data_IF_147249145085
#
_entry.id   IF_147249145085
#
_cell.length_a   1.000
_cell.length_b   1.000
_cell.length_c   1.000
_cell.angle_alpha   90.00
_cell.angle_beta   90.00
_cell.angle_gamma   90.00
#
_symmetry.space_group_name_H-M   'P 1'
#
loop_
_entity.id
_entity.type
_entity.pdbx_description
1 polymer ?
#
# COMPACT_ATOMS: atom_id res chain seq x y z
N UNK A 1 -2.06 -16.47 -20.96
CA UNK A 1 -3.23 -16.41 -20.80
C UNK A 1 -3.44 -16.00 -18.99
N UNK A 2 -3.57 -15.29 -18.13
CA UNK A 2 -4.02 -15.04 -17.38
C UNK A 2 -5.17 -14.35 -16.82
N UNK A 3 -5.59 -15.26 -15.51
CA UNK A 3 -7.29 -14.33 -15.32
C UNK A 3 -7.03 -13.85 -13.81
N UNK A 4 -7.19 -12.56 -13.64
CA UNK A 4 -6.91 -11.70 -12.31
C UNK A 4 -8.51 -11.40 -11.69
N UNK A 5 -8.97 -12.33 -10.46
CA UNK A 5 -10.52 -12.58 -10.17
C UNK A 5 -10.32 -12.26 -8.72
N UNK A 6 -10.11 -11.24 -8.22
CA UNK A 6 -9.68 -10.88 -6.58
C UNK A 6 -10.53 -11.44 -5.97
N UNK A 7 -11.90 -11.22 -6.37
CA UNK A 7 -13.26 -12.07 -5.62
C UNK A 7 -13.24 -12.91 -6.20
N UNK A 8 -13.15 -13.83 -6.80
CA UNK A 8 -13.34 -15.34 -7.12
C UNK A 8 -13.38 -16.34 -5.71
N UNK A 9 -14.34 -16.51 -5.32
CA UNK A 9 -14.66 -17.42 -3.88
C UNK A 9 -14.07 -18.67 -3.87
N UNK A 10 -13.97 -19.20 -5.31
CA UNK A 10 -13.17 -20.46 -5.76
C UNK A 10 -11.85 -20.68 -5.62
N UNK A 11 -10.81 -19.37 -5.96
CA UNK A 11 -9.83 -19.28 -5.43
C UNK A 11 -9.44 -19.03 -7.30
N UNK A 12 -9.86 -19.10 -7.68
CA UNK A 12 -9.44 -19.27 -9.27
C UNK A 12 -8.58 -17.57 -9.70
N UNK A 13 -7.94 -17.09 -9.20
CA UNK A 13 -6.99 -16.21 -9.38
C UNK A 13 -5.46 -15.77 -9.70
N UNK A 14 -5.30 -15.49 -10.68
CA UNK A 14 -3.62 -15.24 -10.84
C UNK A 14 -3.71 -14.33 -9.64
N UNK A 15 -2.53 -14.12 -8.94
CA UNK A 15 -1.69 -13.35 -8.10
C UNK A 15 -0.82 -11.91 -9.12
N UNK A 16 -1.15 -10.98 -8.29
CA UNK A 16 -0.45 -9.43 -8.61
C UNK A 16 -0.29 -8.96 -7.89
N UNK A 17 0.64 -8.29 -7.31
CA UNK A 17 1.23 -7.71 -6.57
C UNK A 17 1.81 -6.07 -7.45
N UNK A 18 1.29 -5.19 -6.44
CA UNK A 18 2.07 -3.70 -7.44
C UNK A 18 2.88 -3.35 -6.50
N UNK A 19 3.38 -3.34 -5.46
CA UNK A 19 4.26 -3.24 -4.10
C UNK A 19 5.64 -3.86 -5.25
N UNK A 20 5.87 -5.01 -5.96
CA UNK A 20 7.00 -5.65 -6.49
C UNK A 20 7.35 -4.60 -7.09
N UNK A 21 6.84 -3.95 -8.12
CA UNK A 21 7.01 -3.10 -9.62
C UNK A 21 7.47 -1.66 -8.74
N UNK A 22 7.67 -2.09 -7.76
CA UNK A 22 8.51 -0.53 -7.03
C UNK A 22 10.18 -0.99 -7.27
N UNK A 23 10.59 0.15 -7.31
CA UNK A 23 12.76 0.25 -7.66
C UNK A 23 12.87 -0.07 -6.34
N UNK A 24 14.08 -1.09 -6.33
CA UNK A 24 15.13 -1.00 -5.78
C UNK A 24 16.07 0.19 -5.25
N UNK A 25 16.34 0.68 -6.49
CA UNK A 25 16.76 1.75 -6.41
C UNK A 25 16.35 3.01 -5.87
N UNK A 26 16.74 3.79 -5.00
CA UNK A 26 16.16 5.11 -4.08
C UNK A 26 16.33 6.58 -4.81
N UNK A 27 16.89 6.17 -5.94
CA UNK A 27 16.52 7.34 -7.32
C UNK A 27 15.15 7.29 -7.56
N UNK A 28 14.28 6.23 -8.01
CA UNK A 28 13.37 5.83 -8.36
C UNK A 28 11.74 5.35 -7.50
N UNK A 29 12.20 4.63 -6.42
CA UNK A 29 11.88 4.53 -5.42
C UNK A 29 10.44 5.12 -5.44
N UNK A 30 10.73 6.76 -4.35
CA UNK A 30 9.39 7.23 -3.82
C UNK A 30 8.14 7.04 -5.35
N UNK A 31 8.87 8.29 -6.44
CA UNK A 31 8.19 8.07 -7.67
C UNK A 31 7.29 6.68 -8.30
N UNK A 32 8.08 5.94 -7.37
CA UNK A 32 7.15 4.23 -8.13
C UNK A 32 5.83 4.35 -6.95
N UNK A 33 6.47 4.68 -5.75
CA UNK A 33 5.03 4.68 -4.77
C UNK A 33 4.20 5.53 -4.73
N UNK A 34 4.89 6.81 -5.72
CA UNK A 34 3.82 7.79 -6.04
C UNK A 34 2.72 7.67 -7.15
N UNK A 35 2.93 6.90 -7.90
CA UNK A 35 2.19 6.37 -8.92
C UNK A 35 1.06 5.13 -8.38
N UNK A 36 1.66 4.68 -7.47
CA UNK A 36 0.79 3.29 -6.85
C UNK A 36 -0.34 3.94 -5.65
N UNK A 37 0.15 5.17 -5.46
CA UNK A 37 -1.05 5.97 -4.32
C UNK A 37 -1.73 6.45 -5.35
N UNK A 38 -1.23 7.45 -6.58
CA UNK A 38 -1.88 8.08 -7.38
C UNK A 38 -2.96 7.39 -7.96
N UNK A 39 -2.69 6.07 -8.27
CA UNK A 39 -3.86 5.17 -8.97
C UNK A 39 -4.83 4.72 -7.19
N UNK A 40 -4.57 4.81 -6.40
CA UNK A 40 -5.24 4.06 -5.50
C UNK A 40 -6.55 5.83 -4.92
N UNK A 41 -5.54 6.43 -4.73
CA UNK A 41 -6.07 7.42 -4.02
C UNK A 41 -7.02 8.65 -5.05
N UNK A 42 -7.01 8.16 -6.32
CA UNK A 42 -7.70 8.89 -7.11
C UNK A 42 -9.07 9.61 -6.84
N UNK A 43 -9.19 11.05 -7.03
CA UNK A 43 -10.24 11.77 -6.48
C UNK A 43 -10.92 12.31 -8.38
N UNK A 44 -12.59 12.03 -7.90
CA UNK A 44 -13.30 13.36 -8.62
C UNK A 44 -13.12 14.04 -9.03
N UNK A 45 -12.96 14.96 -9.81
CA UNK A 45 -13.09 16.49 -10.10
C UNK A 45 -14.42 17.53 -9.11
N UNK A 46 -13.43 18.16 -8.46
CA UNK A 46 -14.40 18.63 -7.50
C UNK A 46 -14.57 17.88 -5.66
N UNK A 47 -13.62 17.04 -5.90
CA UNK A 47 -13.60 16.60 -4.14
C UNK A 47 -12.62 17.32 -3.49
N UNK A 48 -12.42 16.67 -2.58
CA UNK A 48 -11.48 17.50 -1.75
C UNK A 48 -10.36 16.74 -2.05
N UNK A 49 -9.45 17.75 -2.54
CA UNK A 49 -7.96 16.51 -2.82
C UNK A 49 -7.39 16.97 -1.84
N UNK A 50 -7.39 18.15 -0.58
CA UNK A 50 -6.46 17.93 0.57
C UNK A 50 -6.27 16.68 1.38
N UNK A 51 -7.35 15.86 1.70
CA UNK A 51 -7.69 15.17 2.60
C UNK A 51 -6.72 13.85 1.36
N UNK A 52 -6.88 13.78 0.60
CA UNK A 52 -6.44 12.53 -0.67
C UNK A 52 -5.06 12.76 -0.88
N UNK A 53 -4.54 14.01 -0.70
CA UNK A 53 -2.53 14.37 -0.98
C UNK A 53 -2.15 13.89 0.06
N UNK A 54 -2.94 14.29 1.86
CA UNK A 54 -2.49 13.56 3.20
C UNK A 54 -2.34 12.09 3.39
N UNK A 55 -3.70 11.43 2.46
CA UNK A 55 -3.56 10.17 2.51
C UNK A 55 -2.40 9.49 1.37
N UNK A 56 -2.10 10.00 0.33
CA UNK A 56 -1.42 9.64 -0.21
C UNK A 56 0.37 9.41 0.32
N UNK A 57 0.79 10.95 1.11
CA UNK A 57 1.74 11.09 1.74
C UNK A 57 2.03 9.95 2.90
N UNK A 58 0.37 10.01 3.85
CA UNK A 58 0.79 8.49 4.67
C UNK A 58 0.98 7.10 3.77
N UNK A 59 0.59 6.64 2.70
CA UNK A 59 0.46 5.79 2.57
C UNK A 59 2.18 5.88 1.59
N UNK A 60 2.64 6.57 1.31
CA UNK A 60 4.29 6.77 0.95
C UNK A 60 4.96 6.47 2.06
N UNK A 61 5.06 6.90 3.38
CA UNK A 61 5.34 6.53 4.38
C UNK A 61 5.09 5.22 4.75
N UNK A 62 3.64 4.20 5.13
CA UNK A 62 3.96 3.05 5.31
C UNK A 62 4.09 2.29 4.28
N UNK A 63 4.43 2.79 3.57
CA UNK A 63 5.12 1.75 1.82
C UNK A 63 6.54 1.66 2.33
N UNK A 64 6.84 2.90 2.66
CA UNK A 64 8.63 2.60 2.84
C UNK A 64 8.58 1.72 4.21
N UNK A 65 7.75 2.15 5.13
CA UNK A 65 7.76 1.49 6.36
C UNK A 65 7.63 -0.18 6.17
N UNK A 66 7.13 -0.96 4.94
CA UNK A 66 7.26 -2.10 5.14
C UNK A 66 8.01 -2.75 4.54
N UNK A 67 8.55 -1.79 3.19
CA UNK A 67 9.46 -2.10 2.29
C UNK A 67 11.26 -2.37 3.31
N UNK A 68 11.13 -1.65 4.14
CA UNK A 68 12.50 -1.88 4.99
C UNK A 68 12.61 -2.66 6.13
N UNK A 69 11.25 -3.30 6.07
CA UNK A 69 11.09 -4.46 6.86
C UNK A 69 11.47 -5.77 5.80
N UNK A 70 12.51 -6.68 6.41
CA UNK A 70 12.62 -7.70 4.89
C UNK A 70 11.99 -9.21 5.77
N UNK A 71 11.46 -9.05 7.02
CA UNK A 71 10.75 -9.62 7.70
C UNK A 71 9.13 -9.72 7.60
N UNK A 72 8.46 -8.71 6.85
CA UNK A 72 7.32 -8.40 7.02
C UNK A 72 6.89 -9.19 5.29
N UNK A 73 5.68 -9.41 4.66
CA UNK A 73 4.80 -9.60 3.76
C UNK A 73 5.19 -8.00 3.20
N UNK A 74 5.90 -7.84 1.50
CA UNK A 74 5.71 -6.21 1.18
C UNK A 74 4.41 -6.70 0.17
N UNK A 75 3.45 -6.36 1.10
CA UNK A 75 2.24 -6.41 0.24
C UNK A 75 1.32 -5.12 0.40
N UNK A 76 0.13 -4.62 -0.17
CA UNK A 76 -0.73 -3.54 0.37
C UNK A 76 -1.47 -4.18 1.67
N UNK A 77 -2.22 -5.30 1.42
CA UNK A 77 -2.26 -6.19 2.41
C UNK A 77 -1.57 -6.05 3.68
N UNK A 78 -0.60 -6.43 4.40
CA UNK A 78 0.50 -6.25 5.50
C UNK A 78 0.42 -4.54 5.46
N UNK A 79 0.54 -3.43 4.36
CA UNK A 79 0.86 -2.13 5.10
C UNK A 79 -0.58 -1.26 5.55
N UNK A 80 -1.97 -2.30 5.37
CA UNK A 80 -2.92 -2.04 5.86
C UNK A 80 -3.51 -2.11 7.14
N UNK A 81 -2.60 -3.97 7.76
CA UNK A 81 -2.90 -4.26 9.04
C UNK A 81 -1.81 -3.43 9.96
N UNK A 82 -0.40 -2.95 9.59
CA UNK A 82 0.32 -1.65 9.78
C UNK A 82 -0.42 -0.56 10.00
N UNK A 83 -1.06 0.21 9.53
CA UNK A 83 -1.87 1.20 9.34
C UNK A 83 -2.88 0.96 10.55
N UNK A 84 -3.36 -0.36 10.92
CA UNK A 84 -4.42 -0.54 11.74
C UNK A 84 -3.84 -0.70 13.52
N UNK A 85 -2.36 -0.26 13.36
CA UNK A 85 -1.74 0.08 14.58
C UNK A 85 -1.16 -1.58 15.30
N UNK A 86 -1.50 -2.75 14.96
CA UNK A 86 -1.34 -3.82 15.28
C UNK A 86 -1.96 -3.75 17.06
N UNK A 87 -3.18 -3.19 17.19
CA UNK A 87 -3.59 -3.25 18.40
C UNK A 87 -3.12 -2.35 19.32
N UNK A 88 -2.15 -1.04 18.93
CA UNK A 88 -1.71 -0.24 19.65
C UNK A 88 -2.42 1.53 18.70
N UNK A 89 -2.56 2.56 19.45
CA UNK A 89 -2.56 3.63 18.47
C UNK A 89 -1.63 3.74 17.42
N UNK A 90 -1.88 3.97 16.14
CA UNK A 90 -0.84 4.20 14.97
C UNK A 90 0.32 4.87 15.10
N UNK A 91 -0.17 5.55 15.52
CA UNK A 91 1.37 6.72 16.17
C UNK A 91 2.29 6.40 17.13
N UNK A 92 2.19 5.82 17.95
CA UNK A 92 2.58 4.76 18.88
C UNK A 92 3.25 3.76 18.32
N UNK A 93 2.41 3.21 17.36
CA UNK A 93 3.25 1.51 17.25
C UNK A 93 4.12 2.08 15.99
N UNK A 94 4.09 3.02 15.19
CA UNK A 94 5.02 3.81 14.37
C UNK A 94 6.33 4.08 15.01
N UNK A 95 5.85 4.80 16.08
CA UNK A 95 7.66 5.23 17.05
C UNK A 95 8.19 4.51 17.84
N UNK A 96 7.17 3.12 18.10
CA UNK A 96 8.25 2.32 18.49
C UNK A 96 9.19 1.33 18.21
N UNK A 97 8.13 1.71 16.73
CA UNK A 97 9.09 0.36 15.53
C UNK A 97 10.50 0.77 15.32
N UNK A 98 10.29 2.18 14.99
CA UNK A 98 10.93 3.04 14.48
C UNK A 98 12.13 3.23 15.78
N UNK A 99 11.98 3.36 16.78
CA UNK A 99 12.84 3.54 18.40
C UNK A 99 13.59 2.18 18.14
N UNK A 100 13.13 0.74 18.17
CA UNK A 100 13.01 -0.32 18.84
C UNK A 100 14.47 -0.68 17.18
N UNK A 101 13.71 -0.55 16.02
CA UNK A 101 15.05 -0.45 14.91
C UNK A 101 16.16 0.23 14.96
N UNK A 102 16.30 1.48 15.37
CA UNK A 102 17.11 2.09 15.99
C UNK A 102 18.06 1.27 17.00
N UNK A 103 17.81 0.88 18.26
CA UNK A 103 18.32 0.27 19.16
C UNK A 103 18.68 -1.27 18.42
N UNK A 104 18.51 -1.33 17.33
CA UNK A 104 18.65 -3.03 16.88
C UNK A 104 20.07 -2.41 15.77
N UNK A 105 20.44 -1.40 15.14
CA UNK A 105 21.43 -0.74 14.68
C UNK A 105 20.72 -1.14 12.89
N UNK A 106 19.59 -1.23 13.05
CA UNK A 106 18.97 -1.51 11.48
C UNK A 106 18.34 0.21 11.27
N UNK A 107 18.08 1.22 11.25
CA UNK A 107 17.35 1.81 10.70
C UNK A 107 16.77 1.87 9.55
N UNK A 108 15.49 2.51 10.19
CA UNK A 108 15.16 3.27 8.39
C UNK A 108 15.45 4.18 7.71
N UNK A 109 15.50 4.17 6.94
CA UNK A 109 15.99 5.29 5.95
C UNK A 109 15.16 6.53 6.25
N UNK A 110 16.34 8.03 6.07
CA UNK A 110 15.64 9.29 6.37
C UNK A 110 14.41 9.69 5.47
N UNK A 111 14.42 9.06 4.42
CA UNK A 111 12.97 9.47 3.36
C UNK A 111 11.83 8.71 4.26
N UNK A 112 11.58 7.65 5.07
CA UNK A 112 10.93 6.86 5.63
C UNK A 112 10.65 7.37 6.74
N UNK A 113 11.65 7.67 7.69
CA UNK A 113 11.33 8.58 8.63
C UNK A 113 11.00 10.06 8.78
N UNK A 114 11.30 10.83 8.29
CA UNK A 114 10.37 12.10 7.34
C UNK A 114 8.66 11.97 6.84
N UNK A 115 8.99 11.01 5.94
CA UNK A 115 7.25 10.82 5.95
C UNK A 115 6.17 10.22 7.29
N UNK A 116 7.03 9.13 7.95
CA UNK A 116 6.44 8.92 9.47
C UNK A 116 6.42 9.80 10.23
N UNK A 117 7.65 10.45 10.38
CA UNK A 117 7.24 12.31 11.38
C UNK A 117 6.34 12.61 11.11
N UNK A 118 5.74 12.58 9.64
CA UNK A 118 5.01 13.85 9.60
C UNK A 118 3.15 13.11 9.76
N UNK A 119 3.16 11.51 9.57
CA UNK A 119 2.53 11.13 10.11
C UNK A 119 2.26 11.09 11.68
N UNK A 120 3.27 11.12 12.37
CA UNK A 120 3.49 10.70 13.86
C UNK A 120 3.00 12.62 14.71
N UNK A 121 3.62 13.09 13.57
CA UNK A 121 3.27 14.77 14.73
C UNK A 121 1.98 15.43 13.78
N UNK A 122 1.06 14.53 13.12
CA UNK A 122 0.28 16.02 12.69
C UNK A 122 -0.78 15.77 13.87
N UNK A 123 -1.18 16.74 13.88
CA UNK A 123 -2.64 16.93 14.78
C UNK A 123 -3.53 15.92 15.37
N UNK A 124 -3.86 15.88 15.86
CA UNK A 124 -5.26 14.77 15.98
C UNK A 124 -6.45 14.89 15.33
N UNK A 125 -7.12 15.64 15.27
CA UNK A 125 -7.72 16.11 14.29
C UNK A 125 -7.54 15.99 12.97
N UNK A 126 -6.67 16.43 12.05
CA UNK A 126 -6.22 16.20 10.94
C UNK A 126 -5.79 14.95 11.01
N UNK A 127 -5.20 14.05 12.00
CA UNK A 127 -5.03 12.56 11.61
C UNK A 127 -6.19 11.71 11.75
N UNK A 128 -7.28 11.85 12.30
CA UNK A 128 -8.90 11.58 12.22
C UNK A 128 -8.76 11.13 11.17
N UNK A 129 -8.52 12.43 10.34
CA UNK A 129 -9.52 12.56 9.17
C UNK A 129 -8.89 12.36 8.19
N UNK A 130 -7.43 12.08 7.58
CA UNK A 130 -5.91 11.14 7.07
C UNK A 130 -6.08 9.69 7.00
N UNK A 131 -6.77 9.32 8.22
CA UNK A 131 -6.58 7.85 8.53
C UNK A 131 -8.38 7.15 7.77
N UNK A 132 -9.20 8.51 8.09
CA UNK A 132 -10.27 7.70 7.65
C UNK A 132 -10.53 7.64 6.01
N UNK A 133 -9.67 8.58 5.39
CA UNK A 133 -9.79 8.62 4.24
C UNK A 133 -8.49 7.50 3.36
N UNK A 134 -7.58 7.33 4.02
CA UNK A 134 -6.74 6.29 3.82
C UNK A 134 -7.56 5.06 4.10
N UNK A 135 -8.10 4.88 4.94
CA UNK A 135 -8.84 3.43 5.55
C UNK A 135 -9.97 3.35 4.69
N UNK A 136 -10.91 4.70 3.75
CA UNK A 136 -11.85 4.46 2.81
C UNK A 136 -11.64 3.88 1.58
N UNK A 137 -10.41 3.99 1.28
CA UNK A 137 -9.34 3.26 0.30
C UNK A 137 -8.91 1.69 0.11
N UNK A 138 -8.16 1.24 1.14
CA UNK A 138 -7.10 0.87 1.71
C UNK A 138 -8.14 -0.65 2.32
N UNK A 139 -9.71 -0.34 3.06
CA UNK A 139 -10.34 -1.36 3.44
C UNK A 139 -10.78 -2.47 2.57
N UNK A 140 -10.62 -2.66 1.54
CA UNK A 140 -10.78 -3.28 0.13
C UNK A 140 -9.79 -4.56 0.91
N UNK A 141 -8.33 -4.61 1.03
CA UNK A 141 -7.20 -5.34 1.90
C UNK A 141 -7.79 -5.79 2.75
N UNK A 142 -8.43 -5.36 3.54
CA UNK A 142 -9.46 -6.76 4.71
C UNK A 142 -9.91 -7.92 4.20
N UNK A 143 -10.69 -7.83 2.93
CA UNK A 143 -10.72 -8.85 2.39
C UNK A 143 -10.11 -10.74 2.12
N UNK A 144 -10.00 -11.00 2.78
CA UNK A 144 -8.89 -12.44 2.60
C UNK A 144 -8.60 -12.84 0.81
N UNK A 145 -9.69 -12.81 0.06
CA UNK A 145 -9.64 -13.15 -1.19
C UNK A 145 -8.76 -12.29 -2.03
N UNK A 146 -8.62 -10.78 -1.68
CA UNK A 146 -8.15 -9.38 -2.54
C UNK A 146 -6.76 -9.90 -1.66
N UNK A 147 -6.59 -9.71 -0.65
CA UNK A 147 -5.64 -9.68 0.38
C UNK A 147 -4.10 -10.87 -0.55
N UNK A 148 -5.23 -12.16 -0.52
CA UNK A 148 -4.40 -13.53 -1.75
C UNK A 148 -4.28 -13.11 -2.79
N UNK A 149 -4.67 -12.45 -3.46
CA UNK A 149 -4.50 -12.06 -4.84
C UNK A 149 -3.26 -11.06 -5.06
N UNK A 150 -3.47 -10.45 -4.27
CA UNK A 150 -2.59 -9.54 -4.26
C UNK A 150 -1.29 -9.64 -3.31
N UNK A 151 -0.77 -10.50 -3.23
CA UNK A 151 0.10 -10.81 -2.26
C UNK A 151 1.26 -11.84 -3.23
N UNK A 152 1.09 -11.85 -4.33
CA UNK A 152 2.59 -12.27 -5.13
C UNK A 152 2.36 -12.17 -6.30
N UNK A 153 3.12 -12.71 -7.58
CA UNK A 153 3.00 -12.36 -8.82
C UNK A 153 2.70 -13.74 -9.69
N UNK A 154 1.88 -14.42 -9.86
CA UNK A 154 2.10 -15.34 -11.30
C UNK A 154 2.27 -14.72 -12.80
N UNK A 155 2.03 -13.86 -12.94
CA UNK A 155 2.51 -13.27 -14.27
C UNK A 155 3.42 -11.34 -13.73
N UNK A 156 4.01 -11.00 -15.00
CA UNK A 156 4.96 -10.08 -14.99
C UNK A 156 4.23 -9.10 -16.20
N UNK A 157 4.11 -7.88 -15.54
CA UNK A 157 3.10 -6.56 -16.48
C UNK A 157 4.39 -6.30 -17.62
N UNK A 158 6.13 -6.25 -17.21
CA UNK A 158 6.68 -6.04 -18.13
C UNK A 158 7.06 -6.97 -19.41
N UNK A 159 6.73 -7.90 -19.05
CA UNK A 159 6.54 -8.91 -20.05
C UNK A 159 5.81 -8.70 -21.28
N UNK A 160 4.66 -8.06 -21.28
CA UNK A 160 3.70 -7.25 -22.62
C UNK A 160 4.73 -6.51 -23.70
N UNK A 161 5.70 -6.14 -23.35
CA UNK A 161 7.37 -5.58 -24.24
C UNK A 161 7.53 -7.00 -24.84
N UNK A 162 7.71 -7.50 -24.51
CA UNK A 162 8.71 -9.05 -24.85
C UNK A 162 7.59 -9.95 -25.29
N UNK A 163 6.58 -10.54 -25.25
CA UNK A 163 5.89 -12.04 -25.26
C UNK A 163 3.83 -11.43 -25.64
N UNK A 164 3.63 -11.60 -26.39
CA UNK A 164 1.88 -11.86 -26.46
C UNK A 164 1.21 -12.07 -25.02
N UNK A 165 0.77 -11.25 -24.25
CA UNK A 165 0.55 -11.47 -22.63
C UNK A 165 -1.29 -10.71 -23.13
N UNK A 166 -2.04 -11.73 -22.36
CA UNK A 166 -3.55 -11.32 -22.10
C UNK A 166 -3.13 -11.79 -20.81
N UNK A 167 -4.69 -10.75 -20.60
CA UNK A 167 -4.86 -10.58 -18.88
C UNK A 167 -6.64 -10.44 -19.31
N UNK A 168 -7.29 -11.46 -18.55
CA UNK A 168 -8.38 -11.19 -17.99
C UNK A 168 -8.76 -10.56 -16.80
N UNK A 169 -9.84 -9.64 -16.76
CA UNK A 169 -9.67 -9.17 -15.21
C UNK A 169 -11.29 -9.47 -14.92
N UNK A 170 -11.76 -10.54 -13.88
CA UNK A 170 -12.84 -10.52 -13.85
C UNK A 170 -13.27 -9.98 -12.06
N UNK A 171 -14.13 -8.84 -12.43
CA UNK A 171 -14.94 -7.88 -11.43
C UNK A 171 -16.21 -8.22 -11.50
N UNK A 172 -17.34 -8.29 -10.25
CA UNK A 172 -18.69 -8.51 -9.92
C UNK A 172 -19.28 -7.37 -10.12
N UNK A 173 -20.18 -7.34 -11.19
CA UNK A 173 -20.56 -5.98 -11.45
C UNK A 173 -21.00 -5.35 -10.32
N UNK A 174 -20.94 -5.28 -8.59
CA UNK A 174 -21.21 -4.75 -7.19
C UNK A 174 -19.71 -4.64 -6.85
N UNK A 175 -19.01 -4.64 -7.34
CA UNK A 175 -17.72 -4.46 -7.24
C UNK A 175 -16.77 -3.14 -8.38
N UNK A 176 -17.73 -2.91 -9.27
CA UNK A 176 -17.03 -2.06 -10.04
C UNK A 176 -17.62 -0.45 -10.45
N UNK A 177 -18.07 -0.43 -9.26
CA UNK A 177 -18.34 1.08 -8.39
C UNK A 177 -17.57 1.90 -7.64
#
# INVERSE_FOLDING_TARGET
VYLFAPYDTQGRTCRYNPLSYISKDKAFQISDIDSISAAIFSTKVGSDEFWSDQAKDMFRGLCLFVLEQPELPHTLGEMFRQASGKGKPLKDHLQQTVEAKQKEGKPFSSACIDCLNRVITMPDNTFGSVVATFNSKMKMFQNVLVDMATSDNDFDLRDVRKKKLTIYFGITPNKLA
#
